data_IF_542019577923
#
_entry.id   IF_542019577923
#
_cell.length_a   1.000
_cell.length_b   1.000
_cell.length_c   1.000
_cell.angle_alpha   90.00
_cell.angle_beta   90.00
_cell.angle_gamma   90.00
#
_symmetry.space_group_name_H-M   'P 1'
#
loop_
_entity.id
_entity.type
_entity.pdbx_description
1 polymer ?
#
# COMPACT_ATOMS: atom_id res chain seq x y z
N UNK A 1 -12.19 -24.31 -15.30
CA UNK A 1 -11.71 -22.84 -16.07
C UNK A 1 -12.32 -21.78 -15.41
N UNK A 2 -12.19 -21.47 -14.29
CA UNK A 2 -12.62 -19.95 -14.04
C UNK A 2 -12.12 -19.54 -12.85
N UNK A 3 -10.82 -18.83 -13.34
CA UNK A 3 -9.66 -18.36 -12.58
C UNK A 3 -9.47 -16.69 -13.42
N UNK A 4 -10.53 -15.89 -12.91
CA UNK A 4 -10.54 -14.59 -13.24
C UNK A 4 -10.13 -13.80 -11.56
N UNK A 5 -8.57 -14.16 -11.65
CA UNK A 5 -8.16 -13.54 -10.51
C UNK A 5 -7.62 -12.25 -10.45
N UNK A 6 -8.87 -11.23 -10.22
CA UNK A 6 -8.72 -9.87 -9.63
C UNK A 6 -10.31 -9.54 -8.76
N UNK A 7 -10.20 -10.24 -7.80
CA UNK A 7 -11.92 -9.78 -7.02
C UNK A 7 -12.03 -8.08 -6.82
N UNK A 8 -12.47 -7.36 -7.59
CA UNK A 8 -12.82 -6.27 -7.52
C UNK A 8 -13.82 -6.11 -6.18
N UNK A 9 -14.25 -7.03 -5.89
CA UNK A 9 -15.57 -6.51 -4.82
C UNK A 9 -14.95 -7.13 -3.22
N UNK A 10 -12.96 -7.43 -4.01
CA UNK A 10 -12.40 -7.65 -2.28
C UNK A 10 -12.27 -6.50 -1.95
N UNK A 11 -11.76 -5.71 -2.74
CA UNK A 11 -11.01 -4.22 -2.22
C UNK A 11 -11.87 -3.20 -2.15
N UNK A 12 -13.14 -3.00 -2.76
CA UNK A 12 -13.96 -1.98 -2.74
C UNK A 12 -14.90 -1.95 -1.85
N UNK A 13 -14.92 -1.08 -1.56
CA UNK A 13 -16.58 0.03 -0.48
C UNK A 13 -16.68 1.48 -0.77
N UNK A 14 -17.95 1.38 0.05
CA UNK A 14 -17.84 3.34 -0.29
C UNK A 14 -17.25 4.01 0.75
N UNK A 15 -15.79 3.34 1.35
CA UNK A 15 -15.44 4.32 1.77
C UNK A 15 -13.74 4.66 0.91
N UNK A 16 -13.21 2.96 0.38
CA UNK A 16 -12.45 3.24 -0.61
C UNK A 16 -11.97 1.57 -0.73
N UNK A 17 -10.24 1.40 -1.02
CA UNK A 17 -9.48 2.52 -1.41
C UNK A 17 -9.43 3.42 -2.85
N UNK A 18 -9.57 4.65 -2.65
CA UNK A 18 -9.44 5.62 -3.77
C UNK A 18 -8.44 4.95 -4.96
N UNK A 19 -7.39 4.27 -4.67
CA UNK A 19 -6.58 3.43 -5.52
C UNK A 19 -5.86 2.46 -4.63
N UNK A 20 -5.43 1.55 -5.61
CA UNK A 20 -4.44 0.45 -5.42
C UNK A 20 -3.27 0.60 -6.68
N UNK A 21 -2.07 0.44 -5.85
CA UNK A 21 -1.09 0.30 -7.12
C UNK A 21 -0.01 -0.69 -7.02
N UNK A 22 0.27 -1.37 -7.78
CA UNK A 22 1.12 -2.40 -8.18
C UNK A 22 2.28 -1.90 -8.93
N UNK A 23 3.56 -1.69 -8.44
CA UNK A 23 4.58 -1.32 -8.68
C UNK A 23 5.79 -2.42 -9.02
N UNK A 24 6.30 -2.22 -10.17
CA UNK A 24 7.52 -3.30 -10.96
C UNK A 24 8.09 -2.77 -11.31
N UNK A 25 9.99 -2.75 -10.95
CA UNK A 25 11.45 -2.57 -12.09
C UNK A 25 11.63 -3.38 -12.10
N UNK A 26 11.77 -3.63 -13.82
CA UNK A 26 12.78 -5.19 -13.74
C UNK A 26 14.25 -4.95 -13.41
N UNK A 27 14.53 -3.67 -13.80
CA UNK A 27 16.02 -3.24 -13.89
C UNK A 27 16.94 -3.57 -12.35
N UNK A 28 16.23 -3.13 -11.19
CA UNK A 28 16.08 -3.59 -10.00
C UNK A 28 15.53 -4.66 -8.68
N UNK A 29 13.88 -5.27 -9.68
CA UNK A 29 13.43 -6.27 -9.35
C UNK A 29 12.85 -5.59 -8.15
N UNK A 30 12.21 -4.37 -8.14
CA UNK A 30 11.47 -4.04 -6.76
C UNK A 30 10.29 -4.73 -7.36
N UNK A 31 9.20 -5.29 -6.32
CA UNK A 31 7.84 -5.16 -6.33
C UNK A 31 7.53 -4.57 -5.20
N UNK A 32 6.43 -3.64 -5.19
CA UNK A 32 5.85 -2.44 -4.20
C UNK A 32 4.20 -2.56 -4.75
N UNK A 33 3.59 -1.95 -3.32
CA UNK A 33 2.03 -1.96 -3.19
C UNK A 33 2.30 -0.52 -2.78
N UNK A 34 1.14 0.27 -3.41
CA UNK A 34 0.73 1.42 -2.56
C UNK A 34 -0.78 1.47 -2.66
N UNK A 35 -1.24 1.57 -1.40
CA UNK A 35 -2.73 1.96 -1.28
C UNK A 35 -3.29 3.33 -1.11
N UNK A 36 -3.82 3.63 -1.69
CA UNK A 36 -4.55 4.84 -1.21
C UNK A 36 -5.99 5.20 -0.70
N UNK A 37 -6.21 4.89 0.50
CA UNK A 37 -7.57 4.68 0.89
C UNK A 37 -8.48 5.55 0.75
N UNK A 38 -8.49 6.65 1.61
CA UNK A 38 -9.40 7.66 1.52
C UNK A 38 -8.64 9.13 1.76
N UNK A 39 -9.01 10.19 1.16
CA UNK A 39 -8.40 11.49 0.97
C UNK A 39 -9.14 12.89 1.12
N UNK A 40 -11.08 12.35 2.06
CA UNK A 40 -11.98 13.48 2.37
C UNK A 40 -11.31 14.02 3.19
N UNK A 41 -10.35 14.11 4.35
CA UNK A 41 -10.21 14.59 5.05
C UNK A 41 -8.27 15.89 4.53
N UNK A 42 -7.83 15.52 3.34
CA UNK A 42 -6.76 15.30 3.10
C UNK A 42 -5.96 14.89 2.13
N UNK A 43 -4.47 14.82 1.66
CA UNK A 43 -3.66 13.74 1.30
C UNK A 43 -3.45 12.61 2.56
N UNK A 44 -3.49 11.67 1.50
CA UNK A 44 -3.28 10.00 2.51
C UNK A 44 -2.17 9.85 2.55
N UNK A 45 -1.78 10.03 4.44
CA UNK A 45 -0.09 9.53 5.10
C UNK A 45 -0.28 7.99 5.53
N UNK A 46 1.09 7.51 5.24
CA UNK A 46 1.36 6.44 6.17
C UNK A 46 2.58 6.05 5.80
N UNK A 47 2.83 4.87 6.28
CA UNK A 47 4.49 4.49 6.60
C UNK A 47 4.49 3.20 4.97
N UNK A 48 6.06 2.66 5.07
CA UNK A 48 6.01 1.86 4.13
C UNK A 48 6.62 0.70 4.92
N UNK A 49 6.34 -0.43 4.92
CA UNK A 49 6.75 -1.60 5.35
C UNK A 49 7.26 -2.94 4.49
N UNK A 50 8.91 -3.32 4.32
CA UNK A 50 8.95 -3.95 3.72
C UNK A 50 9.46 -5.23 4.48
N UNK A 51 8.95 -6.19 3.64
CA UNK A 51 8.92 -7.70 4.36
C UNK A 51 9.04 -8.74 3.23
N UNK A 52 9.17 -9.83 3.42
CA UNK A 52 9.27 -11.08 2.05
C UNK A 52 8.00 -11.08 1.72
N UNK A 53 7.14 -11.07 2.52
CA UNK A 53 6.02 -11.52 2.58
C UNK A 53 4.51 -10.65 2.47
N UNK A 54 4.70 -9.18 2.22
CA UNK A 54 3.91 -8.37 1.91
C UNK A 54 2.70 -8.78 0.70
N UNK A 55 1.74 -8.55 0.94
CA UNK A 55 0.29 -8.72 0.67
C UNK A 55 -0.33 -7.46 -0.04
N UNK A 56 -1.55 -7.69 -1.24
CA UNK A 56 -2.02 -6.76 -1.57
C UNK A 56 -2.94 -6.38 0.04
N UNK A 57 -3.73 -7.84 0.50
CA UNK A 57 -4.74 -7.36 0.92
C UNK A 57 -4.62 -6.58 2.67
N UNK A 58 -2.86 -7.33 2.87
CA UNK A 58 -2.06 -6.32 4.67
C UNK A 58 -1.94 -4.94 3.95
N UNK A 59 -1.40 -4.76 2.82
CA UNK A 59 -1.47 -3.31 2.27
C UNK A 59 -2.62 -2.15 2.90
N UNK A 60 -4.18 -2.80 1.99
CA UNK A 60 -5.14 -2.80 2.01
C UNK A 60 -5.91 -1.90 3.50
N UNK A 61 -5.76 -3.00 4.22
CA UNK A 61 -6.04 -3.07 5.75
C UNK A 61 -5.25 -1.85 6.34
N UNK A 62 -4.12 -1.92 6.37
CA UNK A 62 -3.52 -1.11 7.13
C UNK A 62 -3.44 0.57 6.22
N UNK A 63 -3.57 0.87 5.59
CA UNK A 63 -3.84 1.72 4.39
C UNK A 63 -5.36 2.52 5.55
N UNK A 64 -6.69 1.67 5.62
CA UNK A 64 -8.21 1.52 6.05
C UNK A 64 -7.55 2.23 7.41
N UNK A 65 -6.76 1.42 8.36
CA UNK A 65 -6.49 1.31 9.69
C UNK A 65 -5.51 3.10 9.68
N UNK A 66 -5.43 3.59 8.79
CA UNK A 66 -4.30 4.84 9.21
C UNK A 66 -5.44 6.10 7.93
N UNK A 67 -6.63 5.64 7.59
CA UNK A 67 -7.75 6.15 7.58
C UNK A 67 -8.50 6.62 9.01
N UNK A 68 -8.74 5.91 9.44
CA UNK A 68 -9.66 5.70 10.71
C UNK A 68 -8.78 6.49 11.85
N UNK A 69 -7.40 5.98 12.00
CA UNK A 69 -6.45 6.46 12.92
C UNK A 69 -6.35 8.06 12.71
N UNK A 70 -6.26 8.63 11.46
CA UNK A 70 -6.05 10.18 11.36
C UNK A 70 -7.06 11.27 11.78
N UNK A 71 -8.62 10.25 11.22
CA UNK A 71 -9.83 10.62 11.16
C UNK A 71 -9.80 11.01 13.07
N UNK A 72 -9.94 9.74 13.41
CA UNK A 72 -9.94 9.96 14.70
C UNK A 72 -9.23 10.38 15.68
N UNK A 73 -8.25 11.10 15.36
CA UNK A 73 -6.63 11.94 15.86
C UNK A 73 -7.54 13.64 15.88
N UNK A 74 -8.41 13.71 14.69
CA UNK A 74 -8.46 15.30 14.24
C UNK A 74 -7.84 15.54 13.43
N UNK A 75 -6.64 14.87 12.43
CA UNK A 75 -5.88 14.96 11.71
C UNK A 75 -6.13 15.38 10.36
N UNK A 76 -5.52 16.43 9.29
CA UNK A 76 -5.92 17.02 8.06
C UNK A 76 -5.59 16.27 6.96
N UNK A 77 -5.79 14.72 7.25
CA UNK A 77 -5.02 13.98 6.38
C UNK A 77 -5.69 12.51 6.07
N UNK A 78 -5.98 12.00 4.79
CA UNK A 78 -6.48 10.66 4.48
C UNK A 78 -5.24 9.72 5.32
N UNK A 79 -5.83 8.54 4.37
CA UNK A 79 -5.09 7.34 4.94
C UNK A 79 -4.70 6.28 3.64
N UNK A 80 -3.40 5.93 3.92
CA UNK A 80 -2.52 5.51 3.25
C UNK A 80 -1.70 4.59 3.64
N UNK A 81 -1.07 3.35 2.59
CA UNK A 81 -0.20 2.23 3.14
C UNK A 81 0.88 1.88 1.72
N UNK A 82 2.15 1.61 2.38
CA UNK A 82 2.93 1.30 1.13
C UNK A 82 3.75 -0.31 1.72
N UNK A 83 4.20 -0.88 0.47
CA UNK A 83 4.43 -2.10 1.22
C UNK A 83 6.13 -2.66 -0.14
N UNK A 84 7.03 -3.19 0.32
CA UNK A 84 7.91 -3.63 -0.36
C UNK A 84 8.04 -5.13 -0.57
N UNK A 85 7.93 -5.56 -1.29
CA UNK A 85 8.20 -7.11 -1.32
C UNK A 85 9.85 -7.42 -1.26
N UNK A 86 10.40 -7.92 -0.03
CA UNK A 86 12.06 -7.76 0.10
C UNK A 86 12.33 -8.08 1.27
N UNK A 87 13.23 -8.85 1.72
CA UNK A 87 14.10 -9.21 2.88
C UNK A 87 14.44 -7.73 3.37
N UNK A 88 14.17 -7.05 3.97
CA UNK A 88 14.62 -5.89 5.08
C UNK A 88 16.19 -5.77 5.74
N UNK A 89 16.98 -7.23 5.54
CA UNK A 89 18.26 -7.50 5.53
C UNK A 89 18.94 -7.87 4.36
N UNK A 90 18.50 -7.37 3.26
CA UNK A 90 18.56 -7.40 1.86
C UNK A 90 19.85 -6.81 1.60
N UNK A 91 21.57 -6.63 1.12
CA UNK A 91 22.63 -6.05 1.18
C UNK A 91 21.58 -5.24 -0.12
N UNK A 92 20.48 -5.28 -1.43
CA UNK A 92 19.97 -4.69 -1.86
C UNK A 92 18.98 -3.28 -1.27
N UNK A 93 18.59 -3.59 -0.16
CA UNK A 93 17.31 -2.28 0.71
C UNK A 93 17.63 -0.56 0.35
N UNK A 94 19.10 -0.56 -0.10
CA UNK A 94 19.13 0.97 -0.36
C UNK A 94 18.66 1.29 -1.40
N UNK A 95 18.78 0.40 -2.72
CA UNK A 95 18.22 0.18 -3.93
C UNK A 95 17.33 0.39 -4.45
N UNK A 96 16.78 -0.30 -3.87
CA UNK A 96 14.96 -1.18 -3.75
C UNK A 96 14.39 0.73 -2.77
N UNK A 97 14.45 1.00 -2.05
CA UNK A 97 14.15 2.14 -1.47
C UNK A 97 13.94 3.15 -2.20
N UNK A 98 15.35 3.39 -3.17
CA UNK A 98 15.17 4.62 -4.04
C UNK A 98 14.48 4.44 -5.31
N UNK A 99 14.31 3.30 -5.39
CA UNK A 99 13.53 3.32 -6.95
C UNK A 99 12.42 3.12 -6.28
N UNK A 100 11.74 3.17 -5.62
CA UNK A 100 10.31 3.12 -5.04
C UNK A 100 9.89 4.77 -4.40
N UNK A 101 10.42 5.40 -3.66
CA UNK A 101 10.46 6.79 -3.71
C UNK A 101 10.25 7.81 -4.95
#
# INVERSE_FOLDING_TARGET
MKETCWSFEEYCDDLGPAKIVHLYDPTCGLRGIVVIDNIACGPAIGGVRMAADVSTREVFRLARAMTFKNAAAGLPHGGGKAGILADPRTPEKARLIRAFA
#
